data_IF_012868894485
#
_entry.id   IF_012868894485
#
_cell.length_a   1.000
_cell.length_b   1.000
_cell.length_c   1.000
_cell.angle_alpha   90.00
_cell.angle_beta   90.00
_cell.angle_gamma   90.00
#
_symmetry.space_group_name_H-M   'P 1'
#
loop_
_entity.id
_entity.type
_entity.pdbx_description
1 polymer ?
2 non-polymer ?
3 water ?
#
# COMPACT_ATOMS: atom_id res chain seq x y z
N UNK A 5 6.99 -12.89 6.08
CA UNK A 5 6.51 -13.83 5.01
C UNK A 5 5.76 -13.06 3.94
N UNK A 6 6.06 -13.33 2.66
CA UNK A 6 5.33 -12.74 1.53
C UNK A 6 4.50 -13.76 0.77
N UNK A 7 3.32 -13.30 0.37
CA UNK A 7 2.36 -14.03 -0.43
C UNK A 7 2.35 -13.37 -1.82
N UNK A 8 2.32 -14.18 -2.87
CA UNK A 8 2.25 -13.69 -4.27
C UNK A 8 0.79 -13.75 -4.85
N UNK A 9 0.29 -12.67 -5.49
CA UNK A 9 -1.20 -12.41 -5.77
C UNK A 9 -1.81 -12.33 -7.26
N UNK A 10 -3.00 -11.67 -7.48
CA UNK A 10 -3.73 -11.50 -8.86
C UNK A 10 -4.82 -10.36 -8.98
N UNK A 11 -5.80 -10.43 -9.90
CA UNK A 11 -6.97 -9.47 -9.91
C UNK A 11 -8.42 -9.98 -9.52
N UNK A 12 -8.71 -11.21 -9.89
CA UNK A 12 -9.98 -11.84 -9.57
C UNK A 12 -9.63 -13.04 -8.72
N UNK A 13 -10.49 -13.35 -7.76
CA UNK A 13 -10.36 -14.59 -6.99
C UNK A 13 -11.67 -15.34 -6.97
N UNK A 14 -11.67 -16.48 -7.66
CA UNK A 14 -12.79 -17.40 -7.76
C UNK A 14 -12.68 -18.36 -6.58
N UNK A 15 -13.72 -18.40 -5.74
CA UNK A 15 -13.58 -19.09 -4.46
C UNK A 15 -14.86 -19.83 -4.07
N UNK A 16 -14.70 -21.06 -3.59
CA UNK A 16 -15.84 -21.81 -3.07
C UNK A 16 -15.60 -22.12 -1.61
N UNK A 17 -16.56 -21.74 -0.76
CA UNK A 17 -16.45 -21.95 0.70
C UNK A 17 -17.41 -23.02 1.23
N UNK A 18 -16.91 -23.86 2.14
CA UNK A 18 -17.71 -24.92 2.71
C UNK A 18 -17.68 -24.97 4.26
N UNK A 19 -18.82 -25.27 4.90
CA UNK A 19 -18.77 -25.60 6.34
C UNK A 19 -18.29 -27.02 6.44
N UNK A 20 -17.40 -27.30 7.38
CA UNK A 20 -16.82 -28.65 7.54
C UNK A 20 -16.88 -29.12 9.01
N UNK A 21 -17.01 -30.43 9.22
CA UNK A 21 -17.14 -30.99 10.57
C UNK A 21 -16.23 -32.20 10.75
N UNK A 22 -15.55 -32.56 9.67
CA UNK A 22 -14.41 -33.49 9.70
C UNK A 22 -13.58 -33.21 8.43
N UNK A 23 -12.26 -33.35 8.54
CA UNK A 23 -11.38 -32.97 7.44
C UNK A 23 -10.53 -34.14 6.90
N UNK A 24 -11.08 -35.35 7.01
CA UNK A 24 -10.39 -36.62 6.73
C UNK A 24 -9.92 -36.75 5.28
N UNK A 25 -10.85 -36.62 4.33
CA UNK A 25 -10.56 -36.65 2.88
C UNK A 25 -9.63 -35.50 2.45
N UNK A 26 -9.94 -34.28 2.93
CA UNK A 26 -9.12 -33.09 2.76
C UNK A 26 -7.68 -33.26 3.30
N UNK A 27 -7.54 -33.81 4.49
CA UNK A 27 -6.20 -34.13 4.96
C UNK A 27 -5.48 -35.18 4.15
N UNK A 28 -6.22 -36.21 3.74
CA UNK A 28 -5.68 -37.33 2.97
C UNK A 28 -5.26 -36.88 1.59
N UNK A 29 -6.03 -35.94 1.01
CA UNK A 29 -5.76 -35.39 -0.34
C UNK A 29 -4.55 -34.46 -0.35
N UNK A 30 -4.49 -33.51 0.59
CA UNK A 30 -3.28 -32.67 0.80
C UNK A 30 -1.99 -33.52 0.85
N UNK A 31 -2.02 -34.55 1.70
CA UNK A 31 -0.89 -35.47 1.83
C UNK A 31 -0.57 -36.19 0.52
N UNK A 32 -1.61 -36.73 -0.15
CA UNK A 32 -1.45 -37.51 -1.38
C UNK A 32 -0.92 -36.67 -2.54
N UNK A 33 -1.36 -35.41 -2.61
CA UNK A 33 -0.90 -34.48 -3.65
C UNK A 33 0.32 -33.69 -3.21
N UNK A 34 0.83 -34.03 -2.03
CA UNK A 34 1.97 -33.35 -1.41
C UNK A 34 1.79 -31.81 -1.46
N UNK A 35 0.61 -31.35 -1.07
CA UNK A 35 0.33 -29.93 -0.85
C UNK A 35 1.46 -29.18 -0.13
N UNK A 36 1.64 -27.91 -0.52
CA UNK A 36 2.58 -27.02 0.14
C UNK A 36 1.84 -26.39 1.33
N UNK A 37 2.37 -26.62 2.54
CA UNK A 37 1.86 -25.90 3.70
C UNK A 37 2.46 -24.50 3.75
N UNK A 38 1.78 -23.53 3.16
CA UNK A 38 2.28 -22.15 3.15
C UNK A 38 2.44 -21.58 4.59
N UNK A 39 1.39 -21.68 5.40
CA UNK A 39 1.52 -21.49 6.86
C UNK A 39 0.31 -22.19 7.49
N UNK A 40 0.49 -22.78 8.68
CA UNK A 40 -0.52 -23.58 9.35
C UNK A 40 -0.93 -22.91 10.66
N UNK A 41 -2.21 -23.00 11.00
CA UNK A 41 -2.67 -22.65 12.36
C UNK A 41 -2.27 -21.23 12.78
N UNK A 42 -2.25 -20.27 11.83
CA UNK A 42 -1.93 -18.87 12.14
C UNK A 42 -3.16 -18.16 12.77
N UNK A 43 -2.91 -17.35 13.78
CA UNK A 43 -3.90 -16.35 14.19
C UNK A 43 -3.89 -15.19 13.17
N UNK A 44 -5.07 -14.86 12.64
CA UNK A 44 -5.22 -13.88 11.57
C UNK A 44 -6.21 -12.84 12.08
N UNK A 45 -5.80 -11.58 12.03
CA UNK A 45 -6.62 -10.44 12.45
C UNK A 45 -6.86 -9.59 11.23
N UNK A 46 -8.12 -9.43 10.89
CA UNK A 46 -8.58 -8.61 9.74
C UNK A 46 -9.28 -7.37 10.32
N UNK A 47 -8.66 -6.21 10.11
CA UNK A 47 -9.23 -4.88 10.44
C UNK A 47 -9.97 -4.41 9.17
N UNK A 48 -11.30 -4.34 9.28
CA UNK A 48 -12.09 -3.79 8.21
C UNK A 48 -12.16 -2.26 8.34
N UNK A 49 -11.76 -1.57 7.27
CA UNK A 49 -11.77 -0.10 7.20
C UNK A 49 -12.98 0.37 6.38
N UNK A 50 -13.57 1.52 6.75
CA UNK A 50 -14.62 2.13 5.96
C UNK A 50 -14.72 3.69 6.27
N UNK A 51 -15.41 4.44 5.37
CA UNK A 51 -15.62 5.88 5.46
C UNK A 51 -17.10 6.28 5.69
N UNK A 52 -17.33 7.35 6.62
CA UNK A 52 -18.73 7.85 6.74
C UNK A 52 -19.76 6.86 7.23
N UNK A 53 -20.90 6.83 6.78
CA UNK A 53 -21.84 5.78 7.12
C UNK A 53 -21.64 4.53 6.25
N UNK A 54 -20.44 3.91 6.26
CA UNK A 54 -20.25 2.62 5.52
C UNK A 54 -20.28 2.82 3.98
N UNK A 55 -19.57 3.82 3.49
CA UNK A 55 -19.56 4.14 2.03
C UNK A 55 -19.07 2.98 1.18
N UNK A 56 -17.92 2.40 1.57
CA UNK A 56 -17.41 1.14 0.96
C UNK A 56 -18.38 -0.05 0.98
N UNK A 57 -18.86 -0.43 2.16
CA UNK A 57 -19.84 -1.51 2.25
C UNK A 57 -21.04 -1.28 1.31
N UNK A 58 -21.47 -0.02 1.22
CA UNK A 58 -22.60 0.40 0.36
C UNK A 58 -22.32 0.28 -1.14
N UNK A 59 -21.03 0.07 -1.48
CA UNK A 59 -20.63 -0.26 -2.84
C UNK A 59 -20.31 -1.77 -3.09
N UNK A 60 -20.67 -2.61 -2.12
CA UNK A 60 -20.20 -4.02 -2.01
C UNK A 60 -18.68 -4.18 -2.07
N UNK A 61 -17.99 -3.26 -1.40
CA UNK A 61 -16.53 -3.27 -1.25
C UNK A 61 -16.17 -3.45 0.23
N UNK A 62 -15.21 -4.36 0.46
CA UNK A 62 -14.55 -4.47 1.75
C UNK A 62 -13.07 -4.08 1.61
N UNK A 63 -12.57 -3.40 2.60
CA UNK A 63 -11.18 -3.03 2.62
C UNK A 63 -10.56 -3.48 3.95
N UNK A 64 -9.52 -4.29 3.85
CA UNK A 64 -9.01 -4.95 5.04
C UNK A 64 -7.50 -4.75 5.20
N UNK A 65 -7.10 -4.51 6.45
CA UNK A 65 -5.69 -4.72 6.90
C UNK A 65 -5.54 -6.00 7.67
N UNK A 66 -4.82 -6.95 7.05
CA UNK A 66 -4.75 -8.33 7.54
C UNK A 66 -3.34 -8.55 8.12
N UNK A 67 -3.29 -9.10 9.32
CA UNK A 67 -2.03 -9.64 9.86
C UNK A 67 -2.22 -11.09 10.27
N UNK A 68 -1.17 -11.87 10.01
CA UNK A 68 -1.11 -13.27 10.37
C UNK A 68 0.14 -13.47 11.21
N UNK A 69 -0.04 -14.15 12.32
CA UNK A 69 1.03 -14.48 13.21
C UNK A 69 0.94 -15.95 13.54
N UNK A 70 2.10 -16.65 13.59
CA UNK A 70 3.46 -16.11 13.55
C UNK A 70 4.16 -15.86 12.20
N UNK A 71 3.53 -16.24 11.07
CA UNK A 71 4.12 -16.08 9.73
C UNK A 71 4.57 -14.64 9.42
N UNK A 72 3.91 -13.69 10.08
CA UNK A 72 4.12 -12.27 9.89
C UNK A 72 3.67 -11.74 8.55
N UNK A 73 2.77 -12.44 7.88
CA UNK A 73 2.20 -11.97 6.61
C UNK A 73 1.31 -10.73 6.92
N UNK A 74 1.50 -9.66 6.15
CA UNK A 74 0.82 -8.39 6.34
C UNK A 74 0.29 -7.88 5.02
N UNK A 75 -1.04 -7.75 4.94
CA UNK A 75 -1.62 -7.47 3.65
C UNK A 75 -2.60 -6.30 3.68
N UNK A 76 -2.55 -5.49 2.64
CA UNK A 76 -3.65 -4.53 2.36
C UNK A 76 -4.56 -5.17 1.26
N UNK A 77 -5.86 -5.33 1.55
CA UNK A 77 -6.81 -6.04 0.65
C UNK A 77 -8.02 -5.13 0.30
N UNK A 78 -8.35 -5.05 -1.00
CA UNK A 78 -9.64 -4.51 -1.51
C UNK A 78 -10.45 -5.63 -2.16
N UNK A 79 -11.62 -5.88 -1.57
CA UNK A 79 -12.53 -6.92 -1.98
C UNK A 79 -13.73 -6.23 -2.60
N UNK A 80 -14.10 -6.67 -3.81
CA UNK A 80 -15.23 -6.11 -4.59
C UNK A 80 -14.91 -5.02 -5.61
N UNK A 81 -15.97 -4.39 -6.14
CA UNK A 81 -17.35 -4.68 -5.85
C UNK A 81 -17.78 -6.12 -6.20
N UNK A 82 -18.53 -6.67 -5.26
CA UNK A 82 -19.09 -8.00 -5.33
C UNK A 82 -18.17 -9.19 -5.28
N UNK A 83 -18.62 -10.17 -5.95
CA UNK A 83 -18.29 -11.46 -6.19
C UNK A 83 -16.88 -12.00 -6.31
N UNK A 84 -16.24 -11.81 -7.46
CA UNK A 84 -14.90 -12.39 -7.72
C UNK A 84 -13.77 -11.37 -7.67
N UNK A 85 -14.10 -10.08 -7.60
CA UNK A 85 -13.06 -9.08 -7.53
C UNK A 85 -12.36 -9.00 -6.17
N UNK A 87 -8.18 -7.81 -4.92
CA UNK A 87 -6.77 -7.43 -5.11
C UNK A 87 -6.07 -7.25 -3.78
N UNK A 88 -4.82 -7.70 -3.70
CA UNK A 88 -4.11 -7.61 -2.44
C UNK A 88 -2.66 -7.29 -2.64
N UNK A 89 -2.06 -6.64 -1.64
CA UNK A 89 -0.68 -6.21 -1.66
C UNK A 89 -0.03 -6.48 -0.32
N UNK A 90 1.15 -7.13 -0.36
CA UNK A 90 1.99 -7.21 0.83
C UNK A 90 2.40 -5.82 1.27
N UNK A 91 2.31 -5.54 2.55
CA UNK A 91 2.73 -4.24 3.11
C UNK A 91 3.72 -4.45 4.27
N UNK A 92 4.64 -3.53 4.47
CA UNK A 92 5.69 -3.74 5.50
C UNK A 92 5.20 -3.33 6.90
N UNK A 93 4.28 -2.38 6.95
CA UNK A 93 3.93 -1.72 8.19
C UNK A 93 2.41 -1.47 8.20
N UNK A 94 1.69 -2.28 8.97
CA UNK A 94 0.21 -2.13 9.11
C UNK A 94 -0.15 -0.74 9.69
N UNK A 95 0.48 -0.34 10.80
CA UNK A 95 0.17 0.98 11.42
C UNK A 95 0.43 2.17 10.49
N UNK A 96 1.49 2.10 9.67
CA UNK A 96 1.71 3.09 8.66
C UNK A 96 0.57 3.18 7.64
N UNK A 97 0.25 2.06 6.99
CA UNK A 97 -0.78 2.07 5.91
C UNK A 97 -2.13 2.47 6.54
N UNK A 98 -2.38 1.98 7.76
CA UNK A 98 -3.60 2.39 8.52
C UNK A 98 -3.67 3.88 8.76
N UNK A 99 -2.53 4.47 9.17
CA UNK A 99 -2.42 5.91 9.32
C UNK A 99 -2.65 6.65 7.98
N UNK A 100 -2.08 6.16 6.89
CA UNK A 100 -2.26 6.80 5.58
C UNK A 100 -3.73 6.76 5.10
N UNK A 101 -4.36 5.61 5.32
CA UNK A 101 -5.79 5.39 4.99
C UNK A 101 -6.72 6.24 5.81
N UNK A 102 -6.32 6.51 7.06
CA UNK A 102 -7.09 7.41 7.93
C UNK A 102 -7.09 8.85 7.40
N UNK A 103 -5.92 9.35 6.99
CA UNK A 103 -5.82 10.69 6.33
C UNK A 103 -6.78 10.80 5.12
N UNK A 104 -7.01 9.69 4.42
CA UNK A 104 -8.04 9.58 3.36
C UNK A 104 -9.52 9.53 3.80
N UNK A 105 -9.80 9.38 5.09
CA UNK A 105 -11.20 9.17 5.54
C UNK A 105 -11.57 7.74 5.95
N UNK A 106 -10.68 6.78 5.74
CA UNK A 106 -10.97 5.42 6.18
C UNK A 106 -10.47 5.14 7.57
N UNK A 107 -11.39 4.59 8.38
CA UNK A 107 -11.17 4.30 9.82
C UNK A 107 -11.68 2.88 10.23
N UNK A 108 -11.03 2.22 11.22
CA UNK A 108 -11.52 0.88 11.59
C UNK A 108 -13.04 0.86 11.87
N UNK A 109 -13.72 -0.08 11.22
CA UNK A 109 -15.16 -0.32 11.39
C UNK A 109 -15.43 -1.51 12.31
N UNK A 110 -14.64 -2.58 12.14
CA UNK A 110 -14.76 -3.74 13.03
C UNK A 110 -13.57 -4.64 12.70
N UNK A 111 -13.40 -5.68 13.50
CA UNK A 111 -12.31 -6.67 13.32
C UNK A 111 -12.95 -8.06 13.20
N UNK A 112 -12.42 -8.93 12.34
CA UNK A 112 -12.74 -10.32 12.36
C UNK A 112 -11.46 -11.10 12.66
N UNK A 113 -11.52 -12.00 13.65
CA UNK A 113 -10.37 -12.90 13.98
C UNK A 113 -10.66 -14.30 13.49
N UNK A 114 -9.60 -14.99 13.07
CA UNK A 114 -9.76 -16.40 12.73
C UNK A 114 -8.45 -17.17 12.98
N UNK A 115 -8.56 -18.46 13.27
CA UNK A 115 -7.46 -19.33 12.93
C UNK A 115 -7.46 -19.75 11.43
N UNK A 116 -6.28 -19.69 10.81
CA UNK A 116 -6.21 -20.00 9.42
C UNK A 116 -4.97 -20.81 9.06
N UNK A 117 -5.20 -21.82 8.22
CA UNK A 117 -4.14 -22.58 7.54
C UNK A 117 -4.28 -22.41 6.03
N UNK A 118 -3.15 -22.25 5.37
CA UNK A 118 -3.10 -22.04 3.91
C UNK A 118 -2.21 -23.10 3.20
N UNK A 119 -2.79 -23.81 2.23
CA UNK A 119 -2.07 -24.77 1.38
C UNK A 119 -2.21 -24.44 -0.09
N UNK A 120 -1.17 -24.81 -0.81
CA UNK A 120 -1.16 -24.76 -2.26
C UNK A 120 -1.04 -26.17 -2.85
N UNK A 121 -1.93 -26.49 -3.78
CA UNK A 121 -1.75 -27.60 -4.72
C UNK A 121 -1.78 -27.02 -6.14
N UNK A 122 -0.62 -26.72 -6.68
CA UNK A 122 -0.59 -26.07 -8.00
C UNK A 122 -1.18 -24.68 -7.90
N UNK A 123 -2.07 -24.33 -8.81
CA UNK A 123 -2.71 -23.03 -8.75
C UNK A 123 -3.85 -22.95 -7.70
N UNK A 124 -4.19 -24.09 -7.10
CA UNK A 124 -5.30 -24.11 -6.11
C UNK A 124 -4.81 -23.71 -4.73
N UNK A 125 -5.52 -22.77 -4.12
CA UNK A 125 -5.24 -22.34 -2.76
C UNK A 125 -6.31 -22.99 -1.89
N UNK A 126 -5.85 -23.67 -0.85
CA UNK A 126 -6.76 -24.41 0.05
C UNK A 126 -6.60 -23.73 1.37
N UNK A 127 -7.74 -23.30 1.92
CA UNK A 127 -7.68 -22.56 3.11
C UNK A 127 -8.58 -23.24 4.14
N UNK A 128 -8.08 -23.45 5.36
CA UNK A 128 -8.86 -24.09 6.38
C UNK A 128 -8.96 -23.11 7.59
N UNK A 129 -10.19 -22.79 7.97
CA UNK A 129 -10.47 -21.66 8.87
C UNK A 129 -11.30 -22.13 10.06
N UNK A 130 -10.99 -21.58 11.25
CA UNK A 130 -11.86 -21.70 12.45
C UNK A 130 -12.20 -20.30 12.96
N UNK A 131 -13.48 -20.01 13.13
CA UNK A 131 -13.93 -18.74 13.69
C UNK A 131 -14.78 -19.02 14.94
N UNK A 132 -14.51 -18.28 16.02
CA UNK A 132 -15.08 -18.51 17.34
C UNK A 132 -16.60 -18.73 17.23
N UNK A 133 -17.32 -17.71 16.80
CA UNK A 133 -18.79 -17.92 16.67
C UNK A 133 -19.15 -18.97 15.63
N UNK A 134 -18.60 -18.80 14.43
CA UNK A 134 -19.07 -19.55 13.25
C UNK A 134 -18.76 -21.06 13.13
N UNK A 135 -17.53 -21.49 13.41
CA UNK A 135 -17.16 -22.91 13.31
C UNK A 135 -16.01 -23.05 12.31
N UNK A 136 -15.91 -24.21 11.64
CA UNK A 136 -14.81 -24.53 10.72
C UNK A 136 -15.26 -24.49 9.26
N UNK A 137 -14.39 -23.95 8.41
CA UNK A 137 -14.66 -23.78 7.01
C UNK A 137 -13.43 -24.16 6.20
N UNK A 138 -13.66 -24.52 4.96
CA UNK A 138 -12.57 -24.75 4.01
C UNK A 138 -12.95 -24.01 2.76
N UNK A 139 -11.97 -23.35 2.13
CA UNK A 139 -12.22 -22.65 0.88
C UNK A 139 -11.23 -23.17 -0.16
N UNK A 140 -11.71 -23.40 -1.37
CA UNK A 140 -10.85 -23.68 -2.50
C UNK A 140 -10.90 -22.43 -3.39
N UNK A 141 -9.75 -21.83 -3.66
CA UNK A 141 -9.79 -20.64 -4.53
C UNK A 141 -8.75 -20.74 -5.61
N UNK A 142 -9.03 -20.09 -6.75
CA UNK A 142 -8.01 -19.79 -7.79
C UNK A 142 -8.02 -18.28 -8.10
N UNK A 143 -6.85 -17.63 -8.16
CA UNK A 143 -6.80 -16.23 -8.64
C UNK A 143 -6.40 -16.16 -10.13
N UNK A 144 -6.82 -15.08 -10.76
CA UNK A 144 -6.60 -14.91 -12.18
C UNK A 144 -6.63 -13.42 -12.55
N UNK A 145 -5.89 -13.10 -13.59
CA UNK A 145 -5.88 -11.79 -14.19
C UNK A 145 -6.87 -11.76 -15.36
N UNK A 146 -7.58 -12.86 -15.58
CA UNK A 146 -8.46 -13.06 -16.71
C UNK A 146 -9.94 -13.14 -16.33
N UNK A 147 -10.58 -11.97 -16.36
CA UNK A 147 -12.01 -11.79 -16.18
C UNK A 147 -12.91 -12.73 -16.99
N UNK A 148 -12.46 -13.10 -18.20
CA UNK A 148 -13.27 -13.97 -19.11
C UNK A 148 -13.31 -15.46 -18.72
N UNK A 149 -12.44 -15.89 -17.82
CA UNK A 149 -12.45 -17.32 -17.48
C UNK A 149 -13.10 -17.68 -16.13
N UNK A 150 -13.93 -16.77 -15.58
CA UNK A 150 -14.44 -16.92 -14.21
C UNK A 150 -15.27 -18.18 -13.95
N UNK A 151 -16.24 -18.46 -14.84
CA UNK A 151 -17.15 -19.60 -14.72
C UNK A 151 -16.37 -20.89 -14.90
N UNK A 152 -15.44 -20.88 -15.84
CA UNK A 152 -14.56 -22.03 -16.02
C UNK A 152 -13.71 -22.33 -14.78
N UNK A 153 -13.15 -21.28 -14.19
CA UNK A 153 -12.43 -21.46 -12.92
C UNK A 153 -13.37 -21.86 -11.76
N UNK A 154 -14.64 -21.44 -11.78
CA UNK A 154 -15.65 -22.01 -10.84
C UNK A 154 -15.82 -23.54 -10.97
N UNK A 155 -15.91 -24.04 -12.19
CA UNK A 155 -16.05 -25.50 -12.43
C UNK A 155 -14.80 -26.22 -11.92
N UNK A 156 -13.61 -25.70 -12.27
CA UNK A 156 -12.33 -26.23 -11.78
C UNK A 156 -12.29 -26.31 -10.24
N UNK A 157 -12.73 -25.24 -9.59
CA UNK A 157 -12.82 -25.19 -8.12
C UNK A 157 -13.76 -26.24 -7.55
N UNK A 158 -14.92 -26.41 -8.21
CA UNK A 158 -15.95 -27.41 -7.87
C UNK A 158 -15.44 -28.83 -7.97
N UNK A 159 -14.78 -29.12 -9.09
CA UNK A 159 -14.18 -30.43 -9.32
C UNK A 159 -13.17 -30.77 -8.21
N UNK A 160 -12.18 -29.90 -8.04
CA UNK A 160 -11.20 -29.95 -6.92
C UNK A 160 -11.87 -30.13 -5.55
N UNK A 161 -12.87 -29.29 -5.24
CA UNK A 161 -13.57 -29.36 -3.94
C UNK A 161 -14.13 -30.75 -3.71
N UNK A 162 -14.84 -31.28 -4.72
CA UNK A 162 -15.41 -32.62 -4.65
C UNK A 162 -14.36 -33.72 -4.46
N UNK A 163 -13.22 -33.60 -5.12
CA UNK A 163 -12.15 -34.58 -4.89
C UNK A 163 -11.60 -34.47 -3.43
N UNK A 164 -11.81 -33.32 -2.80
CA UNK A 164 -11.40 -33.12 -1.41
C UNK A 164 -12.48 -33.41 -0.37
N UNK A 165 -13.59 -34.01 -0.82
CA UNK A 165 -14.77 -34.33 0.01
C UNK A 165 -15.61 -33.14 0.44
N UNK A 166 -15.53 -32.04 -0.30
CA UNK A 166 -16.25 -30.84 0.06
C UNK A 166 -17.43 -30.76 -0.86
N UNK A 167 -18.61 -31.09 -0.33
CA UNK A 167 -19.78 -31.33 -1.17
C UNK A 167 -20.71 -30.13 -1.27
N UNK A 168 -21.50 -30.06 -2.35
CA UNK A 168 -22.29 -28.87 -2.59
C UNK A 168 -23.25 -28.69 -1.43
N UNK A 169 -23.64 -29.83 -0.86
CA UNK A 169 -24.36 -29.98 0.42
C UNK A 169 -23.91 -29.03 1.56
N UNK A 170 -22.59 -28.84 1.65
CA UNK A 170 -21.97 -28.07 2.70
C UNK A 170 -21.62 -26.63 2.27
N UNK A 171 -21.94 -26.24 1.04
CA UNK A 171 -21.43 -24.96 0.56
C UNK A 171 -22.01 -23.78 1.40
N UNK A 172 -21.14 -22.84 1.77
CA UNK A 172 -21.56 -21.60 2.44
C UNK A 172 -21.12 -20.41 1.59
N UNK A 173 -22.02 -19.91 0.75
CA UNK A 173 -21.60 -18.80 -0.09
C UNK A 173 -21.50 -17.42 0.63
N UNK A 174 -22.12 -17.25 1.79
CA UNK A 174 -21.96 -15.97 2.53
C UNK A 174 -20.52 -15.68 3.04
N UNK A 175 -20.08 -14.42 2.94
CA UNK A 175 -18.76 -13.99 3.44
C UNK A 175 -18.78 -14.02 4.98
N UNK A 176 -17.60 -13.93 5.59
CA UNK A 176 -17.54 -13.91 7.05
C UNK A 176 -18.26 -12.73 7.67
N UNK A 177 -18.08 -11.55 7.08
CA UNK A 177 -18.78 -10.35 7.51
C UNK A 177 -20.31 -10.55 7.45
N UNK A 178 -20.80 -11.13 6.35
CA UNK A 178 -22.22 -11.50 6.19
C UNK A 178 -22.71 -12.48 7.27
N UNK A 179 -21.92 -13.53 7.57
CA UNK A 179 -22.28 -14.46 8.64
C UNK A 179 -22.31 -13.84 10.03
N UNK A 180 -21.45 -12.87 10.29
CA UNK A 180 -21.42 -12.15 11.56
C UNK A 180 -22.45 -11.01 11.64
N UNK A 181 -22.95 -10.58 10.48
CA UNK A 181 -23.91 -9.44 10.36
C UNK A 181 -23.27 -8.06 10.28
N UNK A 182 -21.99 -8.03 9.91
CA UNK A 182 -21.21 -6.78 9.86
C UNK A 182 -21.11 -6.22 8.44
N UNK B 8 13.40 9.06 5.10
CA UNK B 8 12.06 8.49 5.46
C UNK B 8 12.00 7.73 6.78
N UNK B 9 11.32 8.34 7.75
CA UNK B 9 10.96 7.85 9.12
C UNK B 9 10.51 9.11 9.90
N UNK B 10 9.24 9.46 9.80
CA UNK B 10 8.73 10.70 10.41
C UNK B 10 7.49 11.17 9.67
N UNK B 11 6.40 11.28 10.41
CA UNK B 11 5.11 11.79 9.93
C UNK B 11 5.18 13.23 9.47
N UNK B 12 5.98 14.00 10.21
CA UNK B 12 6.07 15.43 10.06
C UNK B 12 7.44 15.74 9.54
N UNK B 13 7.55 16.89 8.90
CA UNK B 13 8.79 17.34 8.31
C UNK B 13 8.69 18.84 8.01
N UNK B 14 9.85 19.46 7.92
CA UNK B 14 9.98 20.80 7.38
C UNK B 14 10.93 20.67 6.19
N UNK B 15 10.52 21.36 5.25
CA UNK B 15 11.30 21.32 4.03
C UNK B 15 11.50 22.71 3.44
N UNK B 16 12.72 22.93 2.93
CA UNK B 16 12.93 24.15 2.22
C UNK B 16 13.38 23.80 0.80
N UNK B 17 12.77 24.42 -0.19
CA UNK B 17 13.09 24.10 -1.56
C UNK B 17 13.70 25.35 -2.20
N UNK B 18 14.71 25.13 -3.04
CA UNK B 18 15.57 26.20 -3.55
C UNK B 18 15.86 25.99 -5.04
N UNK B 19 15.87 27.07 -5.82
CA UNK B 19 16.45 27.01 -7.16
C UNK B 19 17.98 26.88 -7.10
N UNK B 20 18.51 26.01 -7.96
CA UNK B 20 19.96 25.79 -8.07
C UNK B 20 20.49 26.46 -9.34
N UNK B 21 21.35 27.47 -9.19
CA UNK B 21 21.92 28.17 -10.34
C UNK B 21 23.24 27.52 -10.76
N UNK B 22 23.83 26.73 -9.88
CA UNK B 22 25.18 26.24 -10.12
C UNK B 22 25.42 24.90 -9.41
N UNK B 23 25.32 23.82 -10.17
CA UNK B 23 25.44 22.44 -9.62
C UNK B 23 26.86 22.00 -9.23
N UNK B 24 27.87 22.60 -9.88
CA UNK B 24 29.29 22.43 -9.51
C UNK B 24 29.57 22.83 -8.06
N UNK B 25 29.14 24.03 -7.67
CA UNK B 25 29.23 24.48 -6.28
C UNK B 25 28.38 23.62 -5.31
N UNK B 26 27.19 23.19 -5.73
CA UNK B 26 26.33 22.29 -4.90
C UNK B 26 27.05 20.97 -4.55
N UNK B 27 27.56 20.32 -5.59
CA UNK B 27 28.30 19.08 -5.44
C UNK B 27 29.62 19.29 -4.66
N UNK B 28 30.18 20.50 -4.69
CA UNK B 28 31.33 20.85 -3.82
C UNK B 28 30.95 20.92 -2.34
N UNK B 29 29.82 21.53 -2.04
CA UNK B 29 29.27 21.46 -0.69
C UNK B 29 28.95 20.03 -0.22
N UNK B 30 28.39 19.20 -1.11
CA UNK B 30 28.08 17.80 -0.75
C UNK B 30 29.31 16.99 -0.39
N UNK B 31 30.40 17.15 -1.16
CA UNK B 31 31.69 16.50 -0.80
C UNK B 31 32.20 17.00 0.57
N UNK B 32 32.22 18.33 0.72
CA UNK B 32 32.76 19.01 1.91
C UNK B 32 31.97 18.65 3.19
N UNK B 33 30.63 18.61 3.06
CA UNK B 33 29.71 18.22 4.16
C UNK B 33 29.75 16.70 4.45
N UNK B 34 30.54 15.98 3.66
CA UNK B 34 30.60 14.51 3.65
C UNK B 34 29.22 13.86 3.64
N UNK B 35 28.36 14.30 2.72
CA UNK B 35 27.08 13.71 2.49
C UNK B 35 27.24 12.28 1.94
N UNK B 36 26.35 11.38 2.33
CA UNK B 36 26.33 10.05 1.74
C UNK B 36 25.24 10.02 0.66
N UNK B 37 25.57 9.43 -0.48
CA UNK B 37 24.64 9.28 -1.58
C UNK B 37 23.72 8.09 -1.33
N UNK B 38 22.42 8.38 -1.25
CA UNK B 38 21.36 7.35 -1.18
C UNK B 38 21.02 6.81 -2.54
N UNK B 39 20.51 7.69 -3.43
CA UNK B 39 20.29 7.37 -4.85
C UNK B 39 20.81 8.51 -5.71
N UNK B 40 21.30 8.17 -6.91
CA UNK B 40 21.95 9.12 -7.78
C UNK B 40 21.25 9.22 -9.14
N UNK B 41 20.97 10.45 -9.58
CA UNK B 41 20.41 10.68 -10.90
C UNK B 41 19.32 9.64 -11.28
N UNK B 42 18.34 9.42 -10.41
CA UNK B 42 17.25 8.52 -10.77
C UNK B 42 16.25 9.18 -11.63
N UNK B 43 15.70 8.43 -12.58
CA UNK B 43 14.46 8.90 -13.19
C UNK B 43 13.31 8.61 -12.21
N UNK B 44 12.48 9.59 -11.93
CA UNK B 44 11.40 9.44 -10.97
C UNK B 44 10.08 9.83 -11.62
N UNK B 45 9.09 8.95 -11.50
CA UNK B 45 7.76 9.23 -12.03
C UNK B 45 6.74 9.27 -10.90
N UNK B 46 6.08 10.42 -10.73
CA UNK B 46 5.04 10.61 -9.72
C UNK B 46 3.63 10.68 -10.34
N UNK B 47 2.82 9.63 -10.13
CA UNK B 47 1.41 9.62 -10.54
C UNK B 47 0.57 10.23 -9.40
N UNK B 48 -0.07 11.36 -9.71
CA UNK B 48 -0.89 12.02 -8.72
C UNK B 48 -2.29 11.50 -8.91
N UNK B 49 -2.96 11.24 -7.80
CA UNK B 49 -4.24 10.56 -7.85
C UNK B 49 -5.22 11.37 -7.04
N UNK B 50 -6.47 11.36 -7.48
CA UNK B 50 -7.54 12.10 -6.84
C UNK B 50 -8.94 11.55 -7.22
N UNK B 51 -9.91 11.86 -6.37
CA UNK B 51 -11.27 11.39 -6.58
C UNK B 51 -12.15 12.55 -7.06
N UNK B 52 -12.91 12.34 -8.14
CA UNK B 52 -13.87 13.35 -8.60
C UNK B 52 -13.31 14.72 -8.97
N UNK B 53 -12.24 14.72 -9.78
CA UNK B 53 -11.50 15.93 -10.08
C UNK B 53 -10.53 16.38 -9.00
N UNK B 54 -11.03 16.66 -7.78
CA UNK B 54 -10.30 17.45 -6.78
C UNK B 54 -10.60 17.20 -5.29
N UNK B 55 -11.18 16.05 -4.93
CA UNK B 55 -11.58 15.75 -3.53
C UNK B 55 -10.45 15.88 -2.50
N UNK B 56 -9.27 15.38 -2.84
CA UNK B 56 -8.11 15.49 -1.96
C UNK B 56 -7.42 16.85 -2.12
N UNK B 57 -7.19 17.27 -3.36
CA UNK B 57 -6.65 18.62 -3.65
C UNK B 57 -7.26 19.68 -2.72
N UNK B 58 -8.60 19.65 -2.62
CA UNK B 58 -9.42 20.53 -1.76
C UNK B 58 -9.19 20.46 -0.26
N UNK B 59 -8.56 19.39 0.23
CA UNK B 59 -8.23 19.31 1.65
C UNK B 59 -6.70 19.52 1.88
N UNK B 60 -6.03 19.90 0.79
CA UNK B 60 -4.58 20.10 0.82
C UNK B 60 -3.84 18.80 1.06
N UNK B 61 -4.34 17.74 0.41
CA UNK B 61 -3.70 16.44 0.43
C UNK B 61 -3.35 16.15 -1.02
N UNK B 62 -2.20 15.51 -1.21
CA UNK B 62 -1.84 14.92 -2.49
C UNK B 62 -1.52 13.49 -2.18
N UNK B 63 -1.90 12.61 -3.10
CA UNK B 63 -1.58 11.20 -3.02
C UNK B 63 -0.81 10.87 -4.29
N UNK B 64 0.37 10.28 -4.09
CA UNK B 64 1.30 10.01 -5.18
C UNK B 64 1.72 8.53 -5.23
N UNK B 65 1.75 7.96 -6.42
CA UNK B 65 2.43 6.70 -6.63
C UNK B 65 3.71 7.02 -7.39
N UNK B 66 4.81 6.77 -6.70
CA UNK B 66 6.15 7.17 -7.12
C UNK B 66 7.02 5.96 -7.49
N UNK B 67 7.65 6.02 -8.66
CA UNK B 67 8.67 5.01 -8.99
C UNK B 67 10.02 5.63 -9.31
N UNK B 68 11.07 5.08 -8.70
CA UNK B 68 12.42 5.58 -8.85
C UNK B 68 13.22 4.57 -9.65
N UNK B 69 13.65 4.97 -10.85
CA UNK B 69 14.49 4.14 -11.70
C UNK B 69 15.86 4.80 -11.82
N UNK B 70 16.96 4.03 -11.66
CA UNK B 70 17.09 2.57 -11.56
C UNK B 70 17.05 1.92 -10.18
N UNK B 71 17.00 2.70 -9.09
CA UNK B 71 16.94 2.17 -7.73
C UNK B 71 15.80 1.14 -7.52
N UNK B 72 14.71 1.31 -8.26
CA UNK B 72 13.57 0.43 -8.16
C UNK B 72 12.74 0.64 -6.91
N UNK B 73 12.94 1.75 -6.22
CA UNK B 73 12.10 2.13 -5.09
C UNK B 73 10.72 2.49 -5.64
N UNK B 74 9.72 1.98 -4.96
CA UNK B 74 8.31 2.18 -5.27
C UNK B 74 7.59 2.58 -4.00
N UNK B 75 6.94 3.75 -4.05
CA UNK B 75 6.32 4.30 -2.86
C UNK B 75 4.87 4.72 -3.14
N UNK B 76 4.03 4.51 -2.14
CA UNK B 76 2.71 5.10 -2.13
C UNK B 76 2.81 6.15 -1.05
N UNK B 77 2.50 7.41 -1.39
CA UNK B 77 2.75 8.55 -0.51
C UNK B 77 1.43 9.34 -0.32
N UNK B 78 1.10 9.62 0.93
CA UNK B 78 0.07 10.62 1.22
C UNK B 78 0.74 11.84 1.88
N UNK B 79 0.63 12.96 1.15
CA UNK B 79 1.16 14.25 1.55
C UNK B 79 0.03 15.11 2.08
N UNK B 80 0.19 15.65 3.28
CA UNK B 80 -0.80 16.54 3.87
C UNK B 80 -1.70 15.90 4.91
N UNK B 81 -2.70 16.66 5.39
CA UNK B 81 -3.03 18.06 5.05
C UNK B 81 -1.91 19.12 5.32
N UNK B 82 -1.56 19.87 4.28
CA UNK B 82 -0.59 20.96 4.41
C UNK B 82 0.84 20.56 4.13
N UNK B 83 1.79 21.39 4.55
CA UNK B 83 3.18 21.28 4.07
C UNK B 83 4.04 20.41 4.95
N UNK B 84 3.59 20.15 6.16
CA UNK B 84 4.45 19.60 7.19
C UNK B 84 4.02 18.20 7.58
N UNK B 85 3.15 17.62 6.77
CA UNK B 85 2.67 16.27 6.94
C UNK B 85 2.91 15.45 5.65
N UNK B 87 3.52 10.95 4.80
CA UNK B 87 3.81 9.53 5.10
C UNK B 87 3.85 8.67 3.87
N UNK B 88 4.76 7.72 3.87
CA UNK B 88 4.90 6.89 2.68
C UNK B 88 5.06 5.44 3.09
N UNK B 89 4.68 4.56 2.19
CA UNK B 89 4.88 3.14 2.34
C UNK B 89 5.61 2.60 1.10
N UNK B 90 6.61 1.74 1.33
CA UNK B 90 7.22 0.97 0.27
C UNK B 90 6.23 -0.05 -0.27
N UNK B 91 6.00 -0.02 -1.59
CA UNK B 91 5.08 -0.95 -2.23
C UNK B 91 5.80 -1.86 -3.25
N UNK B 92 5.26 -3.06 -3.43
CA UNK B 92 5.83 -4.10 -4.31
C UNK B 92 5.56 -3.86 -5.78
N UNK B 93 4.42 -3.26 -6.07
CA UNK B 93 3.87 -3.23 -7.41
C UNK B 93 2.96 -2.00 -7.56
N UNK B 94 3.42 -1.02 -8.33
CA UNK B 94 2.73 0.26 -8.59
C UNK B 94 1.41 0.07 -9.37
N UNK B 95 1.46 -0.80 -10.37
CA UNK B 95 0.27 -1.09 -11.17
C UNK B 95 -0.88 -1.66 -10.29
N UNK B 96 -0.50 -2.51 -9.35
CA UNK B 96 -1.42 -3.16 -8.40
C UNK B 96 -2.11 -2.19 -7.42
N UNK B 97 -1.30 -1.42 -6.70
CA UNK B 97 -1.79 -0.36 -5.79
C UNK B 97 -2.60 0.68 -6.58
N UNK B 98 -2.20 0.96 -7.80
CA UNK B 98 -3.00 1.89 -8.62
C UNK B 98 -4.44 1.42 -8.84
N UNK B 99 -4.60 0.12 -9.09
CA UNK B 99 -5.88 -0.54 -9.41
C UNK B 99 -6.72 -0.62 -8.16
N UNK B 100 -6.06 -0.96 -7.04
CA UNK B 100 -6.68 -0.98 -5.72
C UNK B 100 -7.32 0.37 -5.38
N UNK B 101 -6.58 1.46 -5.62
CA UNK B 101 -7.05 2.81 -5.34
C UNK B 101 -8.09 3.28 -6.33
N UNK B 102 -7.98 2.80 -7.58
CA UNK B 102 -9.02 3.06 -8.58
C UNK B 102 -10.39 2.50 -8.16
N UNK B 103 -10.38 1.29 -7.58
CA UNK B 103 -11.60 0.61 -7.08
C UNK B 103 -12.26 1.45 -5.98
N UNK B 104 -11.42 2.11 -5.20
CA UNK B 104 -11.83 3.02 -4.15
C UNK B 104 -12.30 4.36 -4.74
N UNK B 105 -12.03 4.62 -6.03
CA UNK B 105 -12.47 5.89 -6.65
C UNK B 105 -11.38 6.94 -6.90
N UNK B 106 -10.12 6.58 -6.68
CA UNK B 106 -9.01 7.50 -6.94
C UNK B 106 -8.41 7.17 -8.30
N UNK B 107 -8.27 8.20 -9.12
CA UNK B 107 -7.85 8.05 -10.51
C UNK B 107 -6.71 9.00 -10.87
N UNK B 108 -5.82 8.60 -11.81
CA UNK B 108 -4.73 9.52 -12.13
C UNK B 108 -5.21 10.96 -12.48
N UNK B 109 -4.74 11.94 -11.73
CA UNK B 109 -5.12 13.34 -11.97
C UNK B 109 -4.14 13.96 -12.93
N UNK B 110 -2.86 13.68 -12.74
CA UNK B 110 -1.79 14.16 -13.60
C UNK B 110 -0.51 13.44 -13.19
N UNK B 111 0.51 13.49 -14.04
CA UNK B 111 1.81 12.92 -13.68
C UNK B 111 2.91 14.00 -13.70
N UNK B 112 3.92 13.82 -12.85
CA UNK B 112 5.11 14.69 -12.85
C UNK B 112 6.31 13.76 -12.96
N UNK B 113 7.22 14.10 -13.86
CA UNK B 113 8.48 13.39 -13.99
C UNK B 113 9.66 14.31 -13.69
N UNK B 114 10.75 13.68 -13.25
CA UNK B 114 11.94 14.40 -12.85
C UNK B 114 13.16 13.50 -12.78
N UNK B 115 14.34 14.09 -12.84
CA UNK B 115 15.57 13.43 -12.45
C UNK B 115 15.87 13.81 -10.98
N UNK B 116 16.27 12.82 -10.17
CA UNK B 116 16.47 12.99 -8.72
C UNK B 116 17.67 12.20 -8.11
N UNK B 117 18.52 12.91 -7.35
CA UNK B 117 19.49 12.26 -6.46
C UNK B 117 19.15 12.62 -5.02
N UNK B 118 19.38 11.68 -4.11
CA UNK B 118 19.14 11.88 -2.70
C UNK B 118 20.43 11.67 -1.92
N UNK B 119 20.80 12.69 -1.12
CA UNK B 119 21.90 12.62 -0.16
C UNK B 119 21.47 12.86 1.31
N UNK B 120 22.22 12.26 2.23
CA UNK B 120 22.03 12.48 3.66
C UNK B 120 23.25 13.18 4.29
N UNK B 121 22.97 14.19 5.12
CA UNK B 121 23.96 14.77 6.05
C UNK B 121 23.38 14.70 7.48
N UNK B 122 23.83 13.72 8.26
CA UNK B 122 23.15 13.31 9.50
C UNK B 122 21.64 13.14 9.36
N UNK B 123 20.88 13.92 10.12
CA UNK B 123 19.38 13.88 10.06
C UNK B 123 18.79 14.66 8.88
N UNK B 124 19.63 15.38 8.15
CA UNK B 124 19.14 16.16 7.02
C UNK B 124 19.17 15.37 5.71
N UNK B 125 18.05 15.40 4.97
CA UNK B 125 18.00 14.90 3.59
C UNK B 125 18.26 16.04 2.61
N UNK B 126 19.12 15.79 1.61
CA UNK B 126 19.29 16.72 0.49
C UNK B 126 18.90 16.00 -0.80
N UNK B 127 17.97 16.62 -1.47
CA UNK B 127 17.40 16.11 -2.69
C UNK B 127 17.79 17.10 -3.80
N UNK B 128 18.39 16.57 -4.87
CA UNK B 128 18.79 17.37 -6.04
C UNK B 128 17.94 16.97 -7.28
N UNK B 129 17.15 17.93 -7.72
CA UNK B 129 16.08 17.74 -8.71
C UNK B 129 16.36 18.52 -9.98
N UNK B 130 16.00 17.90 -11.10
CA UNK B 130 16.00 18.54 -12.40
C UNK B 130 14.67 18.23 -13.12
N UNK B 131 13.88 19.25 -13.39
CA UNK B 131 12.68 19.11 -14.22
C UNK B 131 12.87 19.88 -15.53
N UNK B 132 12.19 19.44 -16.57
CA UNK B 132 12.42 19.99 -17.91
C UNK B 132 11.79 21.37 -18.06
N UNK B 133 10.51 21.45 -17.71
CA UNK B 133 9.74 22.68 -17.84
C UNK B 133 10.11 23.81 -16.87
N UNK B 134 11.04 23.50 -15.95
CA UNK B 134 11.41 24.37 -14.84
C UNK B 134 12.88 24.67 -14.45
N UNK B 135 13.66 23.61 -14.16
CA UNK B 135 15.10 23.76 -13.92
C UNK B 135 15.70 22.87 -12.85
N UNK B 136 16.72 23.38 -12.16
CA UNK B 136 17.45 22.62 -11.13
C UNK B 136 17.04 23.08 -9.74
N UNK B 137 16.63 22.15 -8.87
CA UNK B 137 16.18 22.44 -7.49
C UNK B 137 16.93 21.62 -6.43
N UNK B 138 17.07 22.17 -5.25
CA UNK B 138 17.48 21.35 -4.15
C UNK B 138 16.39 21.46 -3.12
N UNK B 139 16.17 20.38 -2.37
CA UNK B 139 15.24 20.39 -1.26
C UNK B 139 15.97 19.95 0.00
N UNK B 140 15.87 20.72 1.08
CA UNK B 140 16.48 20.36 2.37
C UNK B 140 15.32 20.07 3.34
N UNK B 141 15.40 18.93 4.02
CA UNK B 141 14.29 18.49 4.88
C UNK B 141 14.79 17.72 6.09
N UNK B 142 14.06 17.87 7.20
CA UNK B 142 14.31 17.03 8.36
C UNK B 142 12.94 16.49 8.70
N UNK B 143 12.85 15.23 9.08
CA UNK B 143 11.58 14.73 9.61
C UNK B 143 11.61 14.41 11.10
N UNK B 144 10.42 14.43 11.69
CA UNK B 144 10.22 14.08 13.07
C UNK B 144 8.92 13.26 13.16
N UNK B 145 8.83 12.40 14.17
CA UNK B 145 7.55 11.88 14.65
C UNK B 145 7.05 12.68 15.87
N UNK B 146 7.85 13.63 16.34
CA UNK B 146 7.44 14.45 17.47
C UNK B 146 6.83 15.80 17.03
N UNK B 147 5.51 15.87 17.07
CA UNK B 147 4.75 17.04 16.71
C UNK B 147 5.23 18.33 17.43
N UNK B 148 5.72 18.19 18.66
CA UNK B 148 6.23 19.30 19.50
C UNK B 148 7.52 19.90 18.96
N UNK B 149 8.34 19.08 18.30
CA UNK B 149 9.66 19.50 17.80
C UNK B 149 9.63 20.19 16.47
N UNK B 150 8.48 20.09 15.79
CA UNK B 150 8.30 20.58 14.42
C UNK B 150 8.70 22.05 14.27
N UNK B 151 8.18 22.91 15.17
CA UNK B 151 8.56 24.33 15.21
C UNK B 151 10.07 24.55 15.36
N UNK B 152 10.76 23.73 16.16
CA UNK B 152 12.23 23.85 16.31
C UNK B 152 12.98 23.40 15.06
N UNK B 153 12.43 22.39 14.39
CA UNK B 153 13.05 21.89 13.16
C UNK B 153 13.11 22.98 12.06
N UNK B 154 12.15 23.90 12.07
CA UNK B 154 12.13 25.03 11.12
C UNK B 154 13.43 25.86 11.19
N UNK B 155 13.82 26.27 12.39
CA UNK B 155 15.08 26.99 12.59
C UNK B 155 16.31 26.17 12.18
N UNK B 156 16.30 24.87 12.49
CA UNK B 156 17.46 24.02 12.20
C UNK B 156 17.62 23.82 10.68
N UNK B 157 16.50 23.55 10.03
CA UNK B 157 16.46 23.37 8.59
C UNK B 157 16.94 24.63 7.87
N UNK B 158 16.59 25.80 8.40
CA UNK B 158 17.05 27.09 7.86
C UNK B 158 18.57 27.28 8.05
N UNK B 159 19.05 27.02 9.26
CA UNK B 159 20.46 27.13 9.62
C UNK B 159 21.31 26.21 8.77
N UNK B 160 20.87 24.96 8.66
CA UNK B 160 21.57 23.99 7.82
C UNK B 160 21.63 24.38 6.35
N UNK B 161 20.50 24.83 5.79
CA UNK B 161 20.46 25.25 4.38
C UNK B 161 21.44 26.40 4.13
N UNK B 162 21.47 27.38 5.03
CA UNK B 162 22.37 28.53 4.90
C UNK B 162 23.84 28.10 4.83
N UNK B 163 24.19 27.15 5.72
CA UNK B 163 25.48 26.46 5.77
C UNK B 163 25.83 25.85 4.39
N UNK B 164 24.76 25.42 3.73
CA UNK B 164 24.91 24.77 2.43
C UNK B 164 25.03 25.78 1.30
N UNK B 165 25.01 26.98 1.62
CA UNK B 165 25.04 28.06 0.65
C UNK B 165 23.71 28.22 -0.07
N UNK B 166 22.64 27.70 0.53
CA UNK B 166 21.32 27.83 -0.10
C UNK B 166 20.45 28.70 0.81
N UNK B 167 20.34 29.97 0.44
CA UNK B 167 19.72 30.96 1.33
C UNK B 167 18.34 31.42 0.88
N UNK B 168 17.66 32.17 1.74
CA UNK B 168 16.30 32.65 1.44
C UNK B 168 16.12 33.29 0.03
N UNK B 169 17.19 33.87 -0.53
CA UNK B 169 17.13 34.57 -1.82
C UNK B 169 16.88 33.61 -2.99
N UNK B 170 17.30 32.36 -2.82
CA UNK B 170 17.15 31.31 -3.81
C UNK B 170 16.01 30.33 -3.44
N UNK B 171 15.15 30.70 -2.49
CA UNK B 171 14.07 29.83 -2.04
C UNK B 171 12.88 29.79 -3.01
N UNK B 172 12.32 28.59 -3.20
CA UNK B 172 11.13 28.35 -4.05
C UNK B 172 9.99 27.77 -3.20
N UNK B 173 9.09 28.63 -2.73
CA UNK B 173 8.10 28.11 -1.82
C UNK B 173 6.88 27.42 -2.50
N UNK B 174 6.82 27.47 -3.84
CA UNK B 174 5.75 26.77 -4.61
C UNK B 174 6.09 25.28 -4.83
N UNK B 175 5.15 24.40 -4.50
CA UNK B 175 5.29 22.97 -4.82
C UNK B 175 5.50 22.74 -6.32
N UNK B 176 5.89 21.52 -6.68
CA UNK B 176 5.95 21.15 -8.10
C UNK B 176 4.57 21.15 -8.79
N UNK B 177 3.54 20.64 -8.11
CA UNK B 177 2.17 20.70 -8.65
C UNK B 177 1.56 22.12 -8.75
N UNK B 178 2.04 23.07 -7.94
CA UNK B 178 1.60 24.46 -8.06
C UNK B 178 2.28 25.12 -9.24
N UNK B 179 3.57 24.86 -9.38
CA UNK B 179 4.40 25.42 -10.46
C UNK B 179 3.94 24.98 -11.85
N UNK B 180 3.07 23.97 -11.89
CA UNK B 180 2.56 23.40 -13.13
C UNK B 180 1.03 23.58 -13.25
N UNK B 181 0.46 24.36 -12.34
CA UNK B 181 -0.95 24.70 -12.36
C UNK B 181 -1.88 23.55 -12.04
N UNK B 182 -1.32 22.44 -11.55
CA UNK B 182 -2.07 21.20 -11.27
C UNK B 182 -2.76 21.14 -9.91
#
# INVERSE_FOLDING_TARGET
GSHMSEHFVGKYEVELKFRVMDLTTLHEQLVAQKATAFTLNNHEKDIYLDANGQDLADQQISMVLREMNPSGIRLWIVKGPGAERXEASNIEDVSKVQSMLATLGYHPAFTIEKQRSIYFVGKFHITVDHLTGLGDFAEIAIMTDDATELDKLKAECRDFANTFGLQVDQQEPRSYRQLLGF
GSHMSEHFVGKYEVELKFRVMDLTTLHEQLVAQKATAFTLNNHEKDIYLDANGQDLADQQISMVLREMNPSGIRLWIVKGPGAERXEASNIEDVSKVQSMLATLGYHPAFTIEKQRSIYFVGKFHITVDHLTGLGDFAEIAIMTDDATELDKLKAECRDFANTFGLQVDQQEPRSYRQLLGF
#
